data_IF_401253242833
#
_entry.id   IF_401253242833
#
_cell.length_a   1.000
_cell.length_b   1.000
_cell.length_c   1.000
_cell.angle_alpha   90.00
_cell.angle_beta   90.00
_cell.angle_gamma   90.00
#
_symmetry.space_group_name_H-M   'P 1'
#
loop_
_entity.id
_entity.type
_entity.pdbx_description
1 polymer ?
#
# COMPACT_ATOMS: atom_id res chain seq x y z
N UNK A 1 -2.02 2.16 5.98
CA UNK A 1 -2.67 0.37 5.95
C UNK A 1 -1.06 -0.31 5.27
N UNK A 2 -1.63 -1.90 4.87
CA UNK A 2 -0.25 -3.06 4.52
C UNK A 2 0.27 -2.36 3.23
N UNK A 3 1.18 -2.39 2.93
CA UNK A 3 1.89 -2.33 1.61
C UNK A 3 1.65 -3.33 0.51
N UNK A 4 0.63 -4.33 0.94
CA UNK A 4 -0.81 -4.89 0.05
C UNK A 4 -1.43 -4.26 -0.48
N UNK A 5 -2.42 -3.44 0.70
CA UNK A 5 -3.22 -2.46 0.39
C UNK A 5 -2.91 -1.65 -0.84
N UNK A 6 -1.74 -0.70 -0.29
CA UNK A 6 -1.42 0.47 -1.31
C UNK A 6 -0.90 -0.02 -2.64
N UNK A 7 -0.35 -1.54 -2.48
CA UNK A 7 -0.19 -2.08 -3.98
C UNK A 7 -1.54 -2.18 -4.91
N UNK A 8 -2.59 -2.76 -4.17
CA UNK A 8 -4.00 -2.96 -4.30
C UNK A 8 -4.24 -1.71 -5.05
N UNK A 9 -4.53 -1.17 -4.53
CA UNK A 9 -4.84 0.59 -4.83
C UNK A 9 -4.20 1.17 -6.22
N UNK A 10 -2.46 0.99 -5.83
CA UNK A 10 -1.63 1.22 -7.35
C UNK A 10 -2.47 0.56 -8.57
N UNK A 11 -2.93 -0.58 -8.18
CA UNK A 11 -2.87 -1.44 -9.72
C UNK A 11 -4.28 -0.56 -9.87
N UNK A 12 -5.63 -0.58 -9.31
CA UNK A 12 -6.43 -0.28 -10.22
C UNK A 12 -6.58 0.95 -10.06
N UNK A 13 -5.45 1.88 -9.64
CA UNK A 13 -5.12 3.23 -10.61
C UNK A 13 -4.87 2.68 -11.71
N UNK A 14 -3.63 2.44 -12.38
CA UNK A 14 -2.98 1.50 -13.31
C UNK A 14 -4.04 1.36 -14.29
N UNK A 15 -5.03 0.49 -14.05
CA UNK A 15 -5.73 -0.44 -14.49
C UNK A 15 -6.42 0.62 -15.63
N UNK A 16 -6.87 1.83 -14.68
CA UNK A 16 -8.42 2.52 -15.21
C UNK A 16 -7.57 4.05 -15.54
N UNK A 17 -6.27 4.64 -15.13
CA UNK A 17 -5.64 6.08 -15.62
C UNK A 17 -4.60 5.60 -16.27
N UNK A 18 -4.97 5.87 -17.98
CA UNK A 18 -3.29 5.29 -18.57
C UNK A 18 -3.03 6.69 -18.80
N UNK A 19 -3.03 7.98 -17.93
CA UNK A 19 -2.16 9.24 -18.46
C UNK A 19 -1.09 9.16 -16.83
N UNK A 20 -0.06 9.14 -17.03
CA UNK A 20 0.83 8.91 -15.83
C UNK A 20 0.71 10.39 -15.09
N UNK A 21 0.32 11.22 -15.75
CA UNK A 21 0.44 12.80 -15.20
C UNK A 21 -0.76 13.07 -14.18
N UNK A 22 -1.45 12.10 -14.20
CA UNK A 22 -2.72 12.15 -13.91
C UNK A 22 -2.50 10.94 -12.68
N UNK A 23 -2.14 9.93 -12.97
CA UNK A 23 -1.79 8.76 -11.97
C UNK A 23 -0.92 8.89 -11.17
N UNK A 24 -0.21 9.56 -11.01
CA UNK A 24 1.19 9.45 -10.46
C UNK A 24 0.61 10.20 -9.05
N UNK A 25 0.36 11.40 -9.45
CA UNK A 25 -0.53 12.45 -7.94
C UNK A 25 -1.33 11.42 -7.20
N UNK A 26 -2.51 10.78 -8.09
CA UNK A 26 -3.64 9.81 -7.56
C UNK A 26 -3.10 8.69 -6.62
N UNK A 27 -2.24 8.04 -6.75
CA UNK A 27 -1.57 6.73 -6.15
C UNK A 27 -0.62 7.77 -4.99
N UNK A 28 -0.02 8.46 -5.14
CA UNK A 28 0.56 9.32 -4.24
C UNK A 28 -0.63 9.85 -2.85
N UNK A 29 -1.31 10.30 -3.55
CA UNK A 29 -2.86 10.94 -2.63
C UNK A 29 -3.07 9.38 -2.01
N UNK A 30 -3.40 8.16 -3.14
CA UNK A 30 -4.09 7.06 -2.53
C UNK A 30 -3.45 6.53 -1.06
N UNK A 31 -2.18 6.61 -1.21
CA UNK A 31 -1.32 6.13 0.33
C UNK A 31 -1.94 7.20 1.10
N UNK A 32 -1.77 8.29 1.41
CA UNK A 32 -2.75 9.20 2.51
C UNK A 32 -3.61 8.55 3.06
N UNK A 33 -4.58 8.56 1.78
CA UNK A 33 -5.47 8.40 2.15
C UNK A 33 -6.05 7.31 2.76
N UNK A 34 -5.32 6.07 2.20
CA UNK A 34 -5.65 4.56 2.56
C UNK A 34 -4.94 4.43 4.02
N UNK A 35 -4.05 5.40 4.54
CA UNK A 35 -3.77 5.37 5.91
C UNK A 35 -4.62 6.17 6.99
N UNK A 36 -5.11 6.98 6.59
CA UNK A 36 -6.41 7.35 7.00
C UNK A 36 -7.53 6.83 7.20
N UNK A 37 -7.63 5.47 6.59
CA UNK A 37 -8.96 4.33 6.79
C UNK A 37 -8.43 3.84 7.85
N UNK A 38 -9.50 3.63 8.21
CA UNK A 38 -9.20 2.37 9.95
C UNK A 38 -8.80 1.01 9.10
N UNK A 39 -7.61 0.50 9.50
CA UNK A 39 -6.61 -0.28 8.79
C UNK A 39 -5.83 -0.85 9.78
N UNK A 40 -5.45 -2.49 9.37
CA UNK A 40 -4.16 -3.00 10.24
C UNK A 40 -2.89 -3.12 9.43
N UNK A 41 -1.78 -3.07 9.75
CA UNK A 41 -0.88 -3.04 9.40
C UNK A 41 0.31 -3.64 10.46
N UNK A 42 1.51 -3.96 10.24
CA UNK A 42 3.30 -4.94 10.81
C UNK A 42 3.34 -3.57 11.17
N UNK A 43 3.03 -2.72 11.56
CA UNK A 43 2.99 -1.79 12.71
C UNK A 43 1.97 -1.81 13.88
N UNK A 44 0.98 -2.39 13.76
CA UNK A 44 -0.41 -2.44 14.51
C UNK A 44 -0.24 -3.23 15.73
N UNK A 45 -0.27 -2.73 16.98
CA UNK A 45 0.36 -3.34 18.37
C UNK A 45 2.05 -3.68 18.04
N UNK A 46 2.81 -2.66 17.30
CA UNK A 46 4.15 -2.95 17.45
C UNK A 46 5.53 -2.71 18.50
N UNK A 47 4.92 -1.83 19.74
CA UNK A 47 5.30 -2.27 21.21
C UNK A 47 5.28 -3.63 21.77
N UNK A 48 4.63 -4.19 21.63
CA UNK A 48 4.45 -5.88 21.80
C UNK A 48 5.21 -6.92 20.54
N UNK A 49 5.97 -5.99 19.95
CA UNK A 49 6.54 -7.01 18.62
C UNK A 49 7.77 -6.61 18.76
N UNK A 50 8.89 -8.03 18.31
CA UNK A 50 10.45 -7.71 18.61
C UNK A 50 10.33 -6.75 16.95
N UNK A 51 11.74 -5.86 16.78
CA UNK A 51 12.50 -5.35 15.17
C UNK A 51 12.26 -6.37 14.14
N UNK A 52 12.79 -7.56 14.68
CA UNK A 52 13.00 -9.13 13.15
C UNK A 52 11.89 -9.38 13.16
N UNK A 53 10.57 -9.70 14.23
CA UNK A 53 9.10 -9.59 13.84
C UNK A 53 8.61 -8.73 12.66
N UNK A 54 8.87 -7.41 12.57
CA UNK A 54 8.29 -6.08 12.17
C UNK A 54 8.76 -6.19 10.32
N UNK A 55 10.30 -6.72 10.48
CA UNK A 55 11.19 -6.42 9.67
C UNK A 55 10.18 -7.49 8.73
N UNK A 56 10.45 -8.67 9.15
CA UNK A 56 9.36 -9.99 8.38
C UNK A 56 8.29 -9.68 8.03
N UNK A 57 7.44 -9.07 8.66
CA UNK A 57 6.11 -9.47 8.46
C UNK A 57 6.28 -8.30 6.40
N UNK A 58 7.30 -7.04 6.87
CA UNK A 58 7.08 -5.87 6.24
C UNK A 58 7.48 -6.65 4.93
N UNK A 59 8.16 -7.26 5.13
CA UNK A 59 8.86 -8.25 3.46
C UNK A 59 8.07 -8.80 3.73
N UNK A 60 7.27 -9.87 3.93
CA UNK A 60 6.32 -10.57 3.53
C UNK A 60 4.99 -9.71 2.71
N UNK A 61 4.63 -8.25 3.42
CA UNK A 61 3.55 -7.83 2.90
C UNK A 61 3.66 -7.25 1.77
N UNK A 62 5.16 -6.86 1.88
CA UNK A 62 5.85 -6.25 -0.05
C UNK A 62 5.53 -7.05 -1.14
N UNK A 63 6.11 -8.41 -0.36
CA UNK A 63 5.78 -9.56 -1.67
C UNK A 63 4.81 -9.73 -2.14
N UNK A 64 3.65 -10.07 -0.95
CA UNK A 64 2.22 -10.25 -1.11
C UNK A 64 1.51 -9.09 -1.86
N UNK A 65 1.78 -7.85 -1.70
CA UNK A 65 1.74 -6.57 -2.22
C UNK A 65 1.90 -7.06 -4.32
N UNK A 66 3.07 -6.85 -4.05
CA UNK A 66 3.66 -7.28 -5.90
C UNK A 66 2.99 -8.47 -6.38
N UNK A 67 2.85 -10.11 -5.64
CA UNK A 67 2.34 -11.08 -6.07
C UNK A 67 0.83 -10.98 -6.45
N UNK A 68 0.14 -10.08 -5.32
CA UNK A 68 -1.59 -10.10 -5.82
C UNK A 68 -1.44 -8.96 -6.80
N UNK A 69 -1.05 -7.96 -6.97
CA UNK A 69 -0.90 -6.63 -8.16
C UNK A 69 -1.14 -7.50 -9.17
N UNK A 70 0.27 -8.47 -9.48
CA UNK A 70 0.67 -8.84 -10.60
C UNK A 70 -0.66 -9.99 -11.09
N UNK A 71 -0.99 -10.67 -10.17
CA UNK A 71 -2.18 -11.78 -10.21
C UNK A 71 -3.19 -11.24 -10.38
N UNK A 72 -4.09 -10.39 -10.01
CA UNK A 72 -4.79 -9.08 -10.51
C UNK A 72 -4.92 -8.80 -11.67
N UNK A 73 -3.91 -8.14 -12.07
CA UNK A 73 -3.17 -7.70 -13.61
C UNK A 73 -3.68 -8.92 -14.02
N UNK A 74 -2.87 -9.80 -14.30
CA UNK A 74 -3.76 -10.99 -15.25
C UNK A 74 -4.13 -11.79 -15.30
N UNK A 75 -5.04 -11.43 -14.31
CA UNK A 75 -6.11 -12.37 -14.65
C UNK A 75 -7.56 -11.31 -14.90
N UNK A 76 -7.85 -10.32 -14.62
CA UNK A 76 -8.83 -9.31 -14.27
C UNK A 76 -8.82 -8.04 -15.65
N UNK A 77 -7.07 -7.84 -15.68
CA UNK A 77 -6.48 -6.82 -16.63
C UNK A 77 -5.75 -6.89 -17.86
N UNK A 78 -5.67 -8.01 -18.32
CA UNK A 78 -4.61 -8.69 -18.93
C UNK A 78 -4.17 -7.18 -20.10
N UNK A 79 -4.69 -6.27 -20.52
CA UNK A 79 -4.01 -5.42 -21.27
C UNK A 79 -3.87 -4.28 -20.70
N UNK A 80 -3.83 -4.09 -19.14
CA UNK A 80 -3.12 -3.31 -18.05
C UNK A 80 -1.16 -3.24 -18.69
N UNK A 81 -0.37 -2.73 -18.95
CA UNK A 81 1.04 -2.22 -19.11
C UNK A 81 1.69 -2.59 -18.18
N UNK A 82 2.37 -3.72 -17.80
CA UNK A 82 2.90 -4.35 -16.68
C UNK A 82 4.00 -3.18 -15.95
N UNK A 83 5.29 -2.92 -17.27
CA UNK A 83 6.25 -1.53 -16.25
C UNK A 83 5.21 -0.14 -15.54
N UNK A 84 4.20 0.32 -16.53
CA UNK A 84 3.05 1.18 -16.14
C UNK A 84 2.95 0.65 -14.70
N UNK A 85 2.68 -0.52 -14.66
CA UNK A 85 1.54 -0.68 -13.42
C UNK A 85 2.57 -0.83 -12.19
N UNK A 86 3.80 -1.22 -12.53
CA UNK A 86 4.71 -1.34 -11.63
C UNK A 86 4.94 0.08 -10.85
N UNK A 87 5.27 1.04 -11.89
CA UNK A 87 5.85 2.60 -11.96
C UNK A 87 4.66 3.41 -10.75
N UNK A 88 3.34 2.96 -10.94
CA UNK A 88 2.10 3.87 -10.40
C UNK A 88 1.65 2.75 -8.77
N UNK A 89 2.11 1.30 -8.56
CA UNK A 89 2.05 0.41 -7.32
C UNK A 89 3.34 1.09 -7.01
N UNK A 90 4.44 1.54 -7.21
CA UNK A 90 5.90 1.82 -6.13
C UNK A 90 5.40 3.25 -5.89
N UNK A 91 4.66 4.41 -6.45
CA UNK A 91 4.17 5.42 -6.72
C UNK A 91 2.73 5.37 -5.24
N UNK A 92 2.06 4.02 -5.32
CA UNK A 92 1.21 4.21 -4.06
C UNK A 92 1.41 3.38 -2.76
N UNK A 93 2.77 3.13 -3.11
CA UNK A 93 3.45 2.87 -1.67
C UNK A 93 5.29 3.61 -1.65
N UNK A 94 4.82 4.86 -1.73
CA UNK A 94 5.98 5.84 -1.92
C UNK A 94 6.29 5.95 -0.66
N UNK A 95 5.19 6.46 0.27
CA UNK A 95 5.98 6.88 2.03
C UNK A 95 6.39 5.49 2.77
N UNK A 96 5.79 4.57 2.67
CA UNK A 96 6.06 3.27 3.02
C UNK A 96 7.76 3.12 2.57
N UNK A 97 8.28 2.87 1.38
CA UNK A 97 9.36 2.95 1.05
C UNK A 97 10.57 3.66 1.93
N UNK A 98 9.78 5.56 1.71
CA UNK A 98 11.06 5.96 2.16
C UNK A 98 10.92 6.78 3.49
N UNK A 99 10.04 5.70 4.36
CA UNK A 99 9.84 5.62 5.61
C UNK A 99 10.87 4.44 6.39
N UNK A 100 10.86 3.39 5.76
CA UNK A 100 11.43 2.22 6.07
C UNK A 100 13.22 2.32 5.93
N UNK A 101 13.74 3.17 5.45
CA UNK A 101 15.35 3.39 6.31
C UNK A 101 15.39 3.84 7.85
N UNK A 102 14.44 4.62 8.36
CA UNK A 102 14.38 5.52 9.22
C UNK A 102 14.14 4.50 9.94
N UNK A 103 12.79 3.87 10.08
CA UNK A 103 12.14 3.03 10.88
C UNK A 103 12.84 1.75 10.94
N UNK A 104 13.57 0.76 9.95
CA UNK A 104 14.39 -0.48 10.17
C UNK A 104 15.96 -0.46 10.93
N UNK A 105 16.33 0.87 9.81
CA UNK A 105 17.94 1.15 10.30
C UNK A 105 18.07 2.67 10.76
N UNK A 106 17.18 3.31 11.17
CA UNK A 106 17.74 4.45 12.08
C UNK A 106 18.01 5.79 11.27
N UNK A 107 17.89 5.84 10.12
CA UNK A 107 18.56 6.59 9.52
C UNK A 107 18.09 7.67 9.12
N UNK A 108 18.52 8.92 9.98
CA UNK A 108 17.90 10.31 10.09
C UNK A 108 17.33 11.29 9.18
N UNK A 109 18.02 10.82 8.08
CA UNK A 109 17.41 11.75 7.20
C UNK A 109 15.83 11.82 6.75
N UNK A 110 15.67 10.31 6.80
CA UNK A 110 14.15 9.52 6.76
C UNK A 110 13.17 10.20 7.29
N UNK A 111 13.50 10.21 8.86
CA UNK A 111 12.70 10.97 10.06
C UNK A 111 11.61 11.72 9.36
N UNK A 112 11.60 12.51 8.62
CA UNK A 112 10.51 13.12 7.73
C UNK A 112 9.58 12.97 7.51
N UNK A 113 9.84 11.93 6.64
CA UNK A 113 8.26 10.81 6.12
C UNK A 113 8.16 10.22 6.99
N UNK A 114 9.07 9.38 7.89
CA UNK A 114 8.01 8.55 9.22
C UNK A 114 7.18 10.23 9.91
N UNK A 115 7.89 10.81 9.86
CA UNK A 115 7.07 11.66 10.92
C UNK A 115 5.49 12.09 10.00
N UNK A 116 5.82 12.41 8.73
CA UNK A 116 4.69 12.85 7.72
C UNK A 116 3.85 11.79 7.47
N UNK A 117 3.97 10.58 7.11
CA UNK A 117 3.20 9.10 7.10
C UNK A 117 2.31 9.11 8.28
N UNK A 118 3.12 9.29 9.83
CA UNK A 118 2.10 9.00 11.04
C UNK A 118 1.07 9.82 11.08
N UNK A 119 1.68 10.95 10.73
CA UNK A 119 0.15 12.46 10.70
C UNK A 119 -1.46 11.31 10.37
N UNK A 120 -1.79 10.68 9.78
CA UNK A 120 -2.56 9.92 8.46
C UNK A 120 -2.97 8.78 9.40
N UNK A 121 -1.51 8.21 10.01
CA UNK A 121 -1.85 6.46 10.27
C UNK A 121 -3.36 5.95 11.15
N UNK A 122 -3.81 5.44 10.99
CA UNK A 122 -5.26 5.14 11.45
C UNK A 122 -5.15 3.79 11.78
N UNK A 123 -4.52 3.34 12.27
CA UNK A 123 -4.61 1.74 12.88
C UNK A 123 -5.79 1.09 13.60
N UNK A 124 -6.34 0.10 13.35
CA UNK A 124 -7.45 -0.62 14.13
C UNK A 124 -6.46 -1.60 14.42
N UNK A 125 -7.07 -2.56 15.27
CA UNK A 125 -6.62 -3.84 15.72
C UNK A 125 -7.22 -5.26 14.85
N UNK A 126 -6.54 -6.41 14.74
CA UNK A 126 -7.27 -7.27 14.48
C UNK A 126 -8.47 -8.29 14.81
N UNK A 127 -9.49 -8.50 14.25
CA UNK A 127 -9.55 -8.90 12.72
C UNK A 127 -9.97 -7.24 12.31
N UNK A 128 -10.80 -6.35 13.25
CA UNK A 128 -11.89 -5.36 11.97
C UNK A 128 -10.61 -4.42 11.34
N UNK A 129 -9.57 -4.37 11.70
CA UNK A 129 -8.39 -3.47 10.70
C UNK A 129 -8.42 -5.09 9.61
N UNK A 130 -8.13 -5.78 9.41
CA UNK A 130 -8.09 -6.83 8.38
C UNK A 130 -9.43 -6.85 7.52
N UNK A 131 -10.64 -7.01 8.30
CA UNK A 131 -12.11 -7.13 7.58
C UNK A 131 -12.01 -5.70 6.63
N UNK A 132 -12.26 -4.27 7.11
CA UNK A 132 -12.60 -3.20 6.66
C UNK A 132 -11.26 -3.42 5.18
N UNK A 133 -10.17 -3.03 5.97
CA UNK A 133 -9.70 -3.02 4.42
C UNK A 133 -9.70 -3.80 3.40
N UNK A 134 -9.89 -5.19 3.88
CA UNK A 134 -10.09 -6.15 2.66
C UNK A 134 -11.19 -6.24 1.50
N UNK A 135 -12.75 -5.48 2.71
CA UNK A 135 -13.81 -5.27 1.92
C UNK A 135 -13.68 -4.13 1.40
N UNK A 136 -12.90 -2.62 1.57
CA UNK A 136 -13.00 -1.80 0.75
C UNK A 136 -11.78 -2.15 -0.80
N UNK A 137 -11.00 -3.11 -0.46
CA UNK A 137 -9.89 -3.21 -1.73
C UNK A 137 -10.82 -3.82 -2.34
N UNK A 138 -11.38 -5.38 -1.66
CA UNK A 138 -11.92 -6.42 -2.87
C UNK A 138 -13.23 -5.17 -3.54
N UNK A 139 -14.36 -4.26 -2.89
CA UNK A 139 -15.10 -3.40 -4.05
C UNK A 139 -14.55 -2.28 -4.13
N UNK A 140 -13.04 -1.77 -4.51
CA UNK A 140 -12.35 -1.35 -5.58
C UNK A 140 -12.02 -1.78 -6.75
N UNK A 141 -11.46 -3.29 -6.52
CA UNK A 141 -11.21 -4.20 -7.39
C UNK A 141 -12.49 -4.57 -8.46
N UNK A 142 -13.27 -4.82 -7.36
CA UNK A 142 -15.15 -5.05 -8.37
C UNK A 142 -15.45 -4.10 -9.26
N UNK A 143 -15.51 -2.35 -8.51
CA UNK A 143 -16.13 -1.42 -9.22
C UNK A 143 -14.99 -1.44 -10.86
N UNK A 144 -13.56 -0.82 -10.29
CA UNK A 144 -12.73 -1.12 -11.42
C UNK A 144 -12.73 -2.24 -12.41
N UNK A 145 -12.98 -3.56 -12.19
CA UNK A 145 -13.56 -4.56 -13.08
C UNK A 145 -15.29 -4.46 -13.97
N UNK A 146 -15.69 -4.10 -13.42
CA UNK A 146 -17.54 -3.38 -14.10
C UNK A 146 -17.20 -1.95 -15.13
N UNK A 147 -16.28 -1.51 -14.41
CA UNK A 147 -15.97 0.45 -15.26
C UNK A 147 -15.21 0.45 -15.71
#
# INVERSE_FOLDING_TARGET
>A
MTATGHAIIGTVIATKIGNPALAIPLAFISHIIGDLFPHWDEGTNGKTKSKERIIKEALIDVILGFALSYLLIFLLFPQTNILYAFLIIVTSQLLDWLTAPWYFFGIKPFKVFYKFQKMFDNRMPAPWGIINQVAILALLVLLAKIF
#
